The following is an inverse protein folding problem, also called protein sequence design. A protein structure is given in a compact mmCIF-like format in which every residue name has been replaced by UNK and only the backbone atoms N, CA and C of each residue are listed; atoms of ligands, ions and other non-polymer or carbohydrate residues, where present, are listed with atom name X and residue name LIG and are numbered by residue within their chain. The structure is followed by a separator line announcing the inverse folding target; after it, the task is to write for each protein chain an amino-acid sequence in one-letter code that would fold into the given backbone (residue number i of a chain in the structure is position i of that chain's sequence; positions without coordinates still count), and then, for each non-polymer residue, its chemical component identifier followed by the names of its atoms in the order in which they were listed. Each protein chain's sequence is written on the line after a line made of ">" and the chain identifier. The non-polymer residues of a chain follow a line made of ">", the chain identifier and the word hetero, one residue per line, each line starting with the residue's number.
data_IF_661553569674
#
_entry.id   IF_661553569674
#
_cell.length_a   1.000
_cell.length_b   1.000
_cell.length_c   1.000
_cell.angle_alpha   90.00
_cell.angle_beta   90.00
_cell.angle_gamma   90.00
#
_symmetry.space_group_name_H-M   'P 1'
#
loop_
_entity.id
_entity.type
_entity.pdbx_description
1 polymer ?
#
# COMPACT_ATOMS: atom_id res chain seq x y z
N UNK A 1 -2.10 -29.01 1.88
CA UNK A 1 -1.06 -30.21 2.53
C UNK A 1 -0.71 -29.54 3.66
N UNK A 2 0.23 -30.07 4.71
CA UNK A 2 0.83 -29.73 5.76
C UNK A 2 2.67 -30.70 5.79
N UNK A 3 3.23 -29.71 5.49
CA UNK A 3 4.55 -30.32 5.27
C UNK A 3 5.52 -30.03 6.42
N UNK A 4 6.17 -31.50 6.76
CA UNK A 4 7.90 -30.96 7.49
C UNK A 4 8.43 -30.01 7.25
N UNK A 5 8.94 -29.63 7.96
CA UNK A 5 10.39 -28.80 7.97
C UNK A 5 11.29 -29.62 8.76
N UNK A 6 12.34 -29.65 7.78
CA UNK A 6 13.84 -30.27 9.11
C UNK A 6 14.03 -29.09 10.20
N UNK A 7 14.56 -28.89 11.31
CA UNK A 7 14.26 -28.47 12.68
C UNK A 7 15.38 -27.15 12.33
N UNK A 8 16.19 -27.11 11.33
CA UNK A 8 16.65 -25.47 10.87
C UNK A 8 15.77 -24.89 9.83
N UNK A 9 14.58 -25.73 9.48
CA UNK A 9 13.94 -24.57 9.20
C UNK A 9 13.67 -24.28 7.66
N UNK A 10 15.38 -25.05 7.02
CA UNK A 10 15.58 -24.47 5.75
C UNK A 10 15.12 -25.39 4.54
N UNK A 11 14.83 -26.54 4.81
CA UNK A 11 14.30 -27.24 4.04
C UNK A 11 13.05 -28.35 4.20
N UNK A 12 12.74 -28.51 3.56
CA UNK A 12 11.53 -29.84 3.12
C UNK A 12 11.47 -31.19 3.98
N UNK A 13 11.31 -31.87 5.20
CA UNK A 13 11.87 -33.01 5.72
C UNK A 13 11.62 -34.11 4.72
N UNK A 14 12.88 -34.99 4.28
CA UNK A 14 12.90 -36.35 3.07
C UNK A 14 12.32 -37.24 3.91
N UNK A 15 11.34 -37.85 3.83
CA UNK A 15 10.33 -38.81 4.38
C UNK A 15 9.70 -38.26 5.72
N UNK A 16 9.48 -36.75 5.95
CA UNK A 16 8.57 -36.09 7.11
C UNK A 16 7.04 -36.29 6.45
N UNK A 17 6.66 -35.38 7.32
CA UNK A 17 4.69 -35.21 6.81
C UNK A 17 5.27 -34.89 5.86
N UNK A 18 4.04 -35.00 4.54
CA UNK A 18 3.20 -34.71 3.05
C UNK A 18 1.94 -34.96 3.33
N UNK A 19 1.15 -34.35 3.66
CA UNK A 19 -0.25 -34.44 3.75
C UNK A 19 -1.30 -33.66 3.58
N UNK A 20 -2.30 -34.41 2.73
CA UNK A 20 -3.41 -32.89 2.48
C UNK A 20 -4.85 -33.52 3.89
N UNK A 21 -4.60 -32.66 4.52
CA UNK A 21 -5.65 -32.80 5.66
C UNK A 21 -6.61 -32.11 5.85
N UNK A 22 -7.08 -31.25 4.97
CA UNK A 22 -8.36 -30.91 4.32
C UNK A 22 -8.86 -30.51 3.18
N UNK A 23 -9.94 -30.72 2.55
CA UNK A 23 -10.38 -30.28 1.18
C UNK A 23 -11.07 -29.21 1.43
N UNK A 24 -10.44 -28.10 1.18
CA UNK A 24 -11.79 -26.83 0.93
C UNK A 24 -12.18 -26.56 -0.37
N UNK A 25 -11.72 -27.28 -1.46
CA UNK A 25 -11.38 -26.57 -2.63
C UNK A 25 -10.89 -25.68 -3.39
N UNK A 26 -11.13 -24.92 -4.51
CA UNK A 26 -9.94 -24.23 -5.30
C UNK A 26 -9.91 -22.76 -4.69
N UNK A 27 -11.27 -22.22 -3.59
CA UNK A 27 -11.65 -20.94 -3.09
C UNK A 27 -10.49 -20.82 -1.87
N UNK A 28 -9.94 -21.68 -1.05
CA UNK A 28 -10.07 -21.11 0.49
C UNK A 28 -8.16 -21.27 0.07
N UNK A 29 -7.67 -19.97 0.87
CA UNK A 29 -6.46 -19.55 0.88
C UNK A 29 -5.81 -18.82 2.43
N UNK A 30 -4.51 -18.38 2.36
CA UNK A 30 -4.71 -17.48 4.06
C UNK A 30 -4.35 -18.35 4.26
N UNK A 31 -4.02 -19.54 4.73
CA UNK A 31 -4.09 -20.70 5.98
C UNK A 31 -3.41 -20.15 7.26
N UNK A 32 -3.99 -20.26 8.41
CA UNK A 32 -2.96 -20.18 9.53
C UNK A 32 -3.81 -21.36 10.54
N UNK A 33 -2.21 -21.89 10.98
CA UNK A 33 -2.26 -22.84 11.61
C UNK A 33 -2.41 -22.90 13.19
N UNK A 34 -2.78 -23.16 14.29
CA UNK A 34 -2.57 -22.87 15.84
C UNK A 34 -3.08 -24.31 16.34
N UNK A 35 -2.62 -24.30 18.03
CA UNK A 35 -2.99 -25.70 18.91
C UNK A 35 -3.62 -24.97 20.21
N UNK A 36 -4.76 -25.14 20.30
CA UNK A 36 -5.39 -24.57 21.53
C UNK A 36 -6.44 -25.89 22.16
N UNK A 37 -6.43 -25.84 23.24
CA UNK A 37 -7.15 -26.52 24.31
C UNK A 37 -7.02 -28.26 23.06
N UNK A 38 -6.40 -28.75 22.87
CA UNK A 38 -6.24 -30.33 22.79
C UNK A 38 -6.15 -29.96 21.22
N UNK A 39 -6.62 -29.19 20.64
CA UNK A 39 -7.35 -29.48 18.94
C UNK A 39 -6.04 -28.13 18.32
N UNK A 40 -5.68 -29.02 17.04
CA UNK A 40 -4.73 -27.92 15.91
C UNK A 40 -6.44 -27.20 15.38
N UNK A 41 -6.49 -26.52 14.97
CA UNK A 41 -6.98 -25.31 14.28
C UNK A 41 -6.26 -24.85 13.05
N UNK A 42 -6.86 -24.87 11.70
CA UNK A 42 -6.48 -24.18 10.66
C UNK A 42 -7.67 -22.85 10.57
N UNK A 43 -7.31 -21.60 10.27
CA UNK A 43 -7.78 -20.69 9.37
C UNK A 43 -7.97 -20.53 8.00
N UNK A 44 -8.90 -20.51 7.51
CA UNK A 44 -8.75 -20.00 5.91
C UNK A 44 -9.65 -19.22 5.61
N UNK A 45 -9.79 -18.91 4.55
CA UNK A 45 -10.70 -17.45 3.72
C UNK A 45 -10.88 -17.91 2.34
N UNK A 46 -12.26 -18.42 2.18
CA UNK A 46 -12.67 -18.65 1.03
C UNK A 46 -13.58 -17.30 0.47
N UNK A 47 -13.64 -18.08 -0.82
CA UNK A 47 -15.13 -16.99 -1.31
C UNK A 47 -15.95 -18.02 -0.96
N UNK A 48 -17.21 -17.16 -0.91
CA UNK A 48 -18.55 -17.46 -0.57
C UNK A 48 -19.16 -18.23 -1.51
N UNK A 49 -19.74 -18.84 -1.46
CA UNK A 49 -20.62 -20.06 -2.53
C UNK A 49 -21.71 -19.25 -2.91
N UNK A 50 -21.81 -19.22 -3.89
CA UNK A 50 -23.36 -18.77 -4.18
C UNK A 50 -23.37 -16.80 -4.46
N UNK A 51 -22.35 -16.67 -3.71
CA UNK A 51 -22.28 -15.25 -3.61
C UNK A 51 -21.29 -14.63 -4.85
N UNK A 52 -21.06 -13.19 -5.34
CA UNK A 52 -20.25 -12.17 -5.66
C UNK A 52 -18.93 -12.72 -5.08
N UNK A 53 -17.73 -11.38 -5.70
CA UNK A 53 -16.56 -12.13 -5.19
C UNK A 53 -16.62 -11.54 -3.76
N UNK A 54 -17.06 -12.36 -2.71
CA UNK A 54 -16.46 -12.16 -1.25
C UNK A 54 -16.43 -12.87 -0.40
N UNK A 55 -15.40 -12.66 0.75
CA UNK A 55 -14.53 -13.49 1.75
C UNK A 55 -15.37 -13.76 2.77
N UNK A 56 -14.99 -14.78 3.53
CA UNK A 56 -15.60 -15.08 4.84
C UNK A 56 -14.23 -16.28 5.31
N UNK A 57 -14.52 -16.18 6.58
CA UNK A 57 -13.28 -16.71 7.56
C UNK A 57 -14.28 -18.37 7.99
N UNK A 58 -13.52 -19.21 7.82
CA UNK A 58 -13.29 -20.55 8.08
C UNK A 58 -12.52 -21.10 9.03
N UNK A 59 -13.08 -21.28 10.08
CA UNK A 59 -12.01 -22.54 11.15
C UNK A 59 -12.16 -24.05 10.91
N UNK A 60 -11.26 -24.62 10.83
CA UNK A 60 -11.26 -25.77 10.85
C UNK A 60 -10.50 -26.39 11.73
N UNK A 61 -10.85 -27.29 12.70
CA UNK A 61 -9.77 -28.35 14.09
C UNK A 61 -10.34 -30.04 13.68
N UNK A 62 -9.23 -30.25 14.35
CA UNK A 62 -8.56 -31.47 14.87
C UNK A 62 -8.20 -31.95 15.89
N UNK A 63 -8.62 -33.12 16.76
CA UNK A 63 -7.25 -33.45 18.05
C UNK A 63 -6.05 -34.14 17.58
N UNK A 64 -6.15 -34.07 16.55
CA UNK A 64 -4.55 -34.93 15.81
C UNK A 64 -4.53 -33.85 14.27
N UNK A 65 -3.08 -33.83 14.17
CA UNK A 65 -2.39 -32.75 13.03
C UNK A 65 -2.87 -33.56 11.79
N UNK A 66 -2.37 -34.51 12.04
CA UNK A 66 -2.92 -35.68 10.61
C UNK A 66 -4.50 -36.20 10.68
N UNK A 67 -5.37 -36.01 11.40
CA UNK A 67 -6.35 -36.80 11.30
C UNK A 67 -7.71 -35.97 10.27
N UNK A 68 -9.40 -36.24 10.70
CA UNK A 68 -10.16 -35.67 9.94
C UNK A 68 -10.69 -34.10 10.75
N UNK A 69 -10.41 -33.02 9.66
CA UNK A 69 -10.86 -31.63 10.57
C UNK A 69 -12.46 -31.41 10.03
N UNK A 70 -13.01 -31.38 11.15
CA UNK A 70 -14.42 -30.52 11.33
C UNK A 70 -14.19 -28.97 11.27
N UNK A 71 -15.28 -28.71 9.92
CA UNK A 71 -15.36 -26.68 9.64
C UNK A 71 -16.10 -26.32 10.38
N UNK A 72 -15.89 -24.72 10.80
CA UNK A 72 -17.20 -23.44 11.22
C UNK A 72 -16.79 -22.24 9.83
N UNK A 73 -17.51 -21.82 10.13
CA UNK A 73 -18.07 -20.26 9.54
C UNK A 73 -17.46 -19.45 11.19
N UNK A 74 -16.37 -18.42 11.18
CA UNK A 74 -16.37 -18.20 12.14
C UNK A 74 -16.21 -16.69 12.10
N UNK A 75 -16.41 -16.06 10.75
CA UNK A 75 -17.03 -14.81 9.91
C UNK A 75 -17.40 -14.66 9.02
N UNK A 76 -18.47 -13.58 8.61
CA UNK A 76 -18.97 -13.74 6.99
C UNK A 76 -19.18 -12.33 7.45
N UNK A 77 -18.48 -11.01 7.33
CA UNK A 77 -18.56 -9.76 7.13
C UNK A 77 -18.01 -9.12 6.22
N UNK A 78 -18.57 -9.42 4.73
CA UNK A 78 -18.32 -8.65 3.60
C UNK A 78 -17.02 -9.00 2.98
N UNK A 79 -16.40 -7.42 3.52
CA UNK A 79 -15.20 -7.47 2.91
C UNK A 79 -13.77 -7.44 3.91
N UNK A 80 -14.57 -8.12 5.13
CA UNK A 80 -13.45 -8.66 6.10
C UNK A 80 -13.16 -10.28 6.44
N UNK A 81 -11.58 -10.60 6.19
CA UNK A 81 -11.33 -11.47 6.17
C UNK A 81 -9.54 -11.83 6.48
N UNK A 82 -9.54 -12.75 6.30
CA UNK A 82 -7.39 -13.60 6.04
C UNK A 82 -7.31 -13.54 8.09
N UNK A 83 -8.34 -14.15 8.99
CA UNK A 83 -8.48 -13.56 10.00
C UNK A 83 -6.40 -14.52 10.60
N UNK A 84 -6.35 -13.58 11.86
CA UNK A 84 -5.25 -14.48 12.80
C UNK A 84 -5.81 -14.57 14.26
N UNK A 85 -6.10 -15.43 14.56
CA UNK A 85 -6.56 -15.23 16.22
C UNK A 85 -5.00 -15.21 16.91
N UNK A 86 -5.34 -14.09 17.95
CA UNK A 86 -4.10 -13.56 18.90
C UNK A 86 -4.79 -13.67 20.49
N UNK A 87 -4.06 -14.21 21.30
CA UNK A 87 -4.10 -14.54 22.88
C UNK A 87 -3.45 -14.10 23.12
N UNK A 88 -3.54 -12.74 24.13
CA UNK A 88 -2.35 -12.25 25.29
C UNK A 88 -2.46 -12.72 26.69
N UNK A 89 -3.18 -13.74 26.64
CA UNK A 89 -3.55 -14.42 28.25
C UNK A 89 -4.79 -14.03 28.77
N UNK A 90 -5.11 -12.20 28.54
CA UNK A 90 -6.00 -11.73 29.19
C UNK A 90 -7.91 -11.52 28.67
N UNK A 91 -7.38 -11.32 26.96
CA UNK A 91 -7.83 -10.75 26.31
C UNK A 91 -8.09 -11.91 24.94
N UNK A 92 -8.83 -12.18 24.47
CA UNK A 92 -9.04 -13.07 22.82
C UNK A 92 -9.26 -11.98 21.32
N UNK A 93 -8.35 -11.83 20.40
CA UNK A 93 -8.72 -10.82 19.51
C UNK A 93 -8.11 -11.50 18.00
N UNK A 94 -8.57 -11.53 17.01
CA UNK A 94 -8.31 -11.37 15.29
C UNK A 94 -7.84 -9.87 15.16
N UNK A 95 -6.54 -10.07 14.84
CA UNK A 95 -6.29 -9.65 13.69
C UNK A 95 -6.58 -9.86 12.11
N UNK A 96 -7.00 -9.05 11.14
CA UNK A 96 -7.66 -9.37 10.14
C UNK A 96 -7.54 -8.67 9.21
N UNK A 97 -8.14 -8.14 7.60
CA UNK A 97 -8.02 -6.98 6.95
C UNK A 97 -9.44 -6.35 6.38
N UNK A 98 -9.70 -5.59 5.74
CA UNK A 98 -10.48 -5.05 4.80
C UNK A 98 -10.60 -4.84 3.83
N UNK A 99 -10.88 -5.03 2.49
CA UNK A 99 -10.77 -4.99 1.12
C UNK A 99 -11.38 -3.63 1.08
N UNK A 100 -10.60 -2.22 0.90
CA UNK A 100 -11.27 -1.03 0.85
C UNK A 100 -10.76 0.03 -0.35
N UNK A 101 -11.40 -0.71 -1.45
CA UNK A 101 -10.41 0.16 -2.66
C UNK A 101 -9.90 0.42 -2.64
N UNK A 102 -9.49 2.20 -3.08
CA UNK A 102 -7.94 2.85 -3.85
C UNK A 102 -7.11 2.68 -2.50
N UNK A 103 -7.62 2.65 -1.16
CA UNK A 103 -5.92 2.45 0.07
C UNK A 103 -5.84 1.07 -0.19
N UNK A 104 -6.54 -0.24 -0.29
CA UNK A 104 -6.03 -1.58 -0.66
C UNK A 104 -6.59 -2.09 0.64
N UNK A 105 -6.03 -2.76 1.22
CA UNK A 105 -6.66 -3.70 2.42
C UNK A 105 -5.91 -3.30 3.66
N UNK A 106 -6.77 -2.75 4.67
CA UNK A 106 -6.68 -2.29 5.66
C UNK A 106 -6.79 -3.18 6.67
N UNK A 107 -5.45 -3.18 7.85
CA UNK A 107 -5.88 -3.98 8.78
C UNK A 107 -7.07 -3.73 9.98
N UNK A 108 -7.17 -4.54 10.19
CA UNK A 108 -8.31 -4.69 11.51
C UNK A 108 -8.75 -5.24 12.40
N UNK A 109 -9.07 -4.88 13.68
CA UNK A 109 -8.82 -5.30 15.19
C UNK A 109 -10.45 -6.22 15.54
N UNK A 110 -10.53 -7.75 15.97
CA UNK A 110 -11.55 -7.59 16.54
C UNK A 110 -11.71 -8.80 17.80
N UNK A 111 -12.85 -8.34 18.26
CA UNK A 111 -12.52 -9.59 19.62
C UNK A 111 -12.85 -10.82 19.30
N UNK A 112 -12.30 -11.94 19.97
CA UNK A 112 -13.06 -13.42 19.71
C UNK A 112 -13.98 -14.29 21.12
N UNK A 113 -14.93 -14.54 20.52
CA UNK A 113 -15.15 -15.52 21.78
C UNK A 113 -15.35 -17.04 21.59
N UNK A 114 -14.94 -17.78 22.45
CA UNK A 114 -14.81 -19.03 22.35
C UNK A 114 -16.09 -19.51 22.59
N UNK A 115 -16.79 -20.21 21.49
CA UNK A 115 -17.91 -20.83 22.42
C UNK A 115 -17.81 -22.77 21.55
N UNK A 116 -18.29 -23.72 22.45
CA UNK A 116 -17.71 -24.89 21.96
C UNK A 116 -16.65 -25.04 21.33
N UNK A 117 -15.38 -24.30 21.99
CA UNK A 117 -13.88 -24.54 21.20
C UNK A 117 -14.02 -24.16 19.99
N UNK A 118 -14.90 -23.23 19.72
CA UNK A 118 -14.77 -22.28 18.23
C UNK A 118 -14.36 -21.31 18.32
N UNK A 119 -13.57 -20.36 17.82
CA UNK A 119 -13.22 -18.55 17.88
C UNK A 119 -14.00 -17.87 17.08
N UNK A 120 -15.41 -17.95 17.62
CA UNK A 120 -16.10 -16.98 17.06
C UNK A 120 -15.61 -15.40 16.95
N UNK A 121 -15.63 -14.52 15.74
CA UNK A 121 -15.35 -13.65 15.52
C UNK A 121 -16.35 -12.34 15.97
N UNK A 122 -15.97 -11.33 16.39
CA UNK A 122 -16.89 -10.31 16.56
C UNK A 122 -17.58 -10.28 18.31
N UNK A 123 -18.53 -9.36 18.40
CA UNK A 123 -18.90 -9.05 19.93
C UNK A 123 -19.83 -10.52 20.45
N UNK A 124 -19.28 -10.95 21.34
CA UNK A 124 -20.05 -12.35 21.73
C UNK A 124 -20.24 -13.57 20.73
N UNK A 125 -19.51 -13.43 20.09
CA UNK A 125 -19.54 -14.33 18.26
C UNK A 125 -20.14 -13.92 17.70
N UNK A 126 -20.88 -13.09 16.65
CA UNK A 126 -21.82 -12.33 16.10
C UNK A 126 -21.46 -12.80 14.78
N UNK A 127 -19.90 -13.09 14.21
CA UNK A 127 -19.83 -13.07 13.06
C UNK A 127 -18.92 -11.76 12.17
N UNK A 128 -19.53 -10.78 12.82
CA UNK A 128 -19.22 -9.55 12.55
C UNK A 128 -18.14 -8.70 13.15
N UNK A 129 -17.72 -7.48 12.59
CA UNK A 129 -16.56 -6.69 13.16
C UNK A 129 -17.13 -5.40 13.67
N UNK A 130 -17.04 -5.24 14.86
CA UNK A 130 -17.65 -4.13 15.20
C UNK A 130 -16.87 -2.60 14.85
N UNK A 131 -17.30 -1.76 14.52
CA UNK A 131 -16.98 -0.01 14.27
C UNK A 131 -16.01 0.28 15.49
N UNK A 132 -16.22 -0.21 16.59
CA UNK A 132 -15.92 0.57 17.68
C UNK A 132 -15.93 -0.78 18.93
N UNK A 133 -14.91 -1.07 19.80
CA UNK A 133 -14.50 -1.67 20.82
C UNK A 133 -13.75 -1.04 21.39
N UNK A 134 -13.31 -1.91 22.83
CA UNK A 134 -12.42 -1.83 23.94
C UNK A 134 -10.89 -2.20 23.24
N UNK A 135 -9.84 -1.68 23.71
CA UNK A 135 -8.46 -1.98 22.98
C UNK A 135 -8.66 -3.14 24.27
N UNK A 136 -7.59 -4.26 23.56
CA UNK A 136 -6.90 -4.90 24.31
C UNK A 136 -6.23 -4.72 25.93
N UNK A 137 -5.28 -3.71 25.54
CA UNK A 137 -4.59 -3.50 26.80
C UNK A 137 -3.96 -2.04 26.65
N UNK A 138 -3.82 -1.35 27.96
CA UNK A 138 -3.26 0.23 27.46
C UNK A 138 -1.64 0.07 27.04
N UNK A 139 -1.91 0.01 25.97
CA UNK A 139 -0.06 0.42 25.11
C UNK A 139 0.76 1.56 25.48
N UNK A 140 1.78 1.45 25.20
CA UNK A 140 2.70 2.56 25.66
C UNK A 140 1.96 3.89 24.22
N UNK A 141 1.34 4.08 23.99
CA UNK A 141 0.47 4.91 23.05
C UNK A 141 0.05 4.46 21.93
N UNK A 142 -0.03 5.52 20.60
CA UNK A 142 -0.29 4.86 19.22
C UNK A 142 1.23 5.73 19.09
N UNK A 143 1.62 4.39 18.03
CA UNK A 143 2.78 4.83 16.82
C UNK A 143 2.21 4.32 16.13
N UNK A 144 2.82 5.70 15.07
CA UNK A 144 2.62 5.22 13.31
C UNK A 144 4.24 5.98 12.99
N UNK A 145 4.12 5.67 11.50
CA UNK A 145 5.82 5.58 10.67
C UNK A 145 5.70 6.90 10.39
N UNK A 146 6.55 7.44 10.68
CA UNK A 146 6.80 8.76 10.09
C UNK A 146 5.90 9.29 8.48
N UNK A 147 5.48 10.22 8.19
CA UNK A 147 5.10 10.67 7.11
C UNK A 147 5.56 11.75 6.34
N UNK A 148 6.03 12.26 6.59
CA UNK A 148 7.12 13.93 6.22
C UNK A 148 8.39 13.29 5.88
N UNK A 149 8.91 13.89 4.85
CA UNK A 149 10.42 13.80 5.05
C UNK A 149 11.32 15.07 4.54
N UNK A 150 12.08 15.85 5.13
CA UNK A 150 13.14 16.34 4.53
C UNK A 150 14.14 16.31 4.02
N UNK A 151 15.04 14.71 3.65
CA UNK A 151 15.31 14.14 3.30
C UNK A 151 17.48 14.77 3.61
N UNK A 152 16.87 15.12 5.34
CA UNK A 152 18.32 15.61 5.64
C UNK A 152 19.15 14.57 6.54
N UNK A 153 18.51 12.84 6.19
CA UNK A 153 19.28 12.04 6.40
C UNK A 153 20.51 11.78 5.31
N UNK A 154 21.89 11.61 5.72
CA UNK A 154 22.62 11.64 4.37
C UNK A 154 22.78 10.46 3.61
N UNK A 155 22.32 9.44 3.89
CA UNK A 155 22.55 8.18 3.11
C UNK A 155 21.80 7.01 3.35
N UNK A 156 20.52 7.39 4.22
CA UNK A 156 19.68 6.20 4.21
C UNK A 156 18.16 6.90 3.45
N UNK A 157 17.59 6.14 3.23
CA UNK A 157 16.27 6.61 2.86
C UNK A 157 15.31 6.03 4.18
N UNK A 158 14.44 6.70 4.83
CA UNK A 158 13.52 6.73 6.13
C UNK A 158 12.48 5.66 5.95
N UNK A 159 12.24 4.71 6.78
CA UNK A 159 11.65 3.49 6.51
C UNK A 159 10.22 3.35 5.99
N UNK A 160 9.39 4.86 6.11
CA UNK A 160 7.96 5.10 5.07
C UNK A 160 7.98 4.69 3.79
N UNK A 161 9.34 5.53 3.30
CA UNK A 161 9.66 4.63 1.45
C UNK A 161 10.41 3.18 0.89
N UNK A 162 9.36 3.03 0.32
CA UNK A 162 9.88 1.67 -0.54
C UNK A 162 9.52 2.23 -2.01
N UNK A 163 10.76 1.62 -2.76
CA UNK A 163 11.05 1.85 -4.27
C UNK A 163 9.91 0.82 -5.20
N UNK A 164 9.45 0.99 -6.01
CA UNK A 164 8.69 0.55 -6.79
C UNK A 164 9.99 -0.62 -7.85
N UNK A 165 9.81 -2.11 -7.44
CA UNK A 165 10.86 -3.34 -7.25
C UNK A 165 12.33 -2.63 -6.58
N UNK A 166 13.44 -3.28 -7.21
CA UNK A 166 14.56 -3.14 -6.71
C UNK A 166 15.16 -1.88 -7.31
N UNK A 167 15.96 -0.32 -6.31
CA UNK A 167 16.45 0.24 -6.90
C UNK A 167 17.51 -0.03 -7.94
N UNK A 168 18.25 1.10 -8.48
CA UNK A 168 19.44 1.13 -9.24
C UNK A 168 19.88 2.22 -8.23
N UNK A 169 20.82 2.07 -7.00
CA UNK A 169 21.30 2.47 -6.32
C UNK A 169 22.15 3.79 -6.39
N UNK A 170 22.99 3.47 -7.85
CA UNK A 170 23.78 4.69 -8.37
C UNK A 170 22.76 5.94 -9.05
N UNK A 171 21.63 5.46 -9.24
CA UNK A 171 20.84 6.33 -9.60
C UNK A 171 19.67 7.60 -8.78
N UNK A 172 20.02 7.39 -6.96
CA UNK A 172 19.69 8.53 -6.35
C UNK A 172 20.59 8.81 -5.49
N UNK A 173 20.57 9.74 -4.51
CA UNK A 173 21.44 9.93 -3.41
C UNK A 173 20.66 10.97 -2.77
N UNK A 174 21.39 11.41 -1.57
CA UNK A 174 21.04 12.06 0.01
C UNK A 174 21.95 13.38 -0.46
N UNK A 175 23.17 12.47 -0.76
CA UNK A 175 24.59 13.74 0.08
C UNK A 175 25.05 14.20 -1.44
N UNK A 176 25.00 13.89 -2.52
CA UNK A 176 25.19 15.14 -3.84
C UNK A 176 24.22 16.52 -3.71
N UNK A 177 23.36 16.26 -3.38
CA UNK A 177 22.77 17.91 -2.71
C UNK A 177 22.18 17.38 -1.41
N UNK A 178 22.67 17.51 -0.29
CA UNK A 178 22.36 17.47 1.08
C UNK A 178 21.19 18.53 1.00
N UNK A 179 20.26 17.91 1.94
CA UNK A 179 18.68 17.99 2.45
C UNK A 179 18.15 18.04 0.91
N UNK A 180 18.33 17.39 -0.21
CA UNK A 180 17.48 17.27 -0.96
C UNK A 180 17.50 15.38 -1.28
N UNK A 181 16.48 14.70 -1.99
CA UNK A 181 16.63 13.62 -2.79
C UNK A 181 16.84 14.45 -3.98
N UNK A 182 18.02 13.47 -4.47
CA UNK A 182 18.02 13.26 -5.53
C UNK A 182 18.07 12.73 -6.83
N UNK A 183 16.83 12.35 -7.78
CA UNK A 183 16.75 11.53 -8.77
C UNK A 183 17.63 11.19 -9.79
N UNK A 184 18.30 10.73 -10.47
CA UNK A 184 18.82 10.45 -11.28
C UNK A 184 18.38 9.95 -12.58
N UNK A 185 17.97 10.64 -14.24
CA UNK A 185 17.37 10.18 -15.36
C UNK A 185 17.74 8.65 -15.27
N UNK A 186 16.85 7.76 -15.94
CA UNK A 186 17.21 6.69 -16.62
C UNK A 186 15.86 6.27 -17.58
N UNK A 187 16.03 5.21 -18.61
CA UNK A 187 15.17 5.29 -19.52
C UNK A 187 14.05 4.32 -18.83
N UNK A 188 12.62 4.52 -19.36
CA UNK A 188 11.77 3.80 -19.30
C UNK A 188 10.71 4.53 -20.30
N UNK A 189 9.89 3.70 -20.84
CA UNK A 189 8.78 3.77 -21.45
C UNK A 189 7.79 4.49 -20.43
N UNK A 190 7.33 4.15 -19.55
CA UNK A 190 6.57 4.69 -18.67
C UNK A 190 6.34 4.76 -17.37
N UNK A 191 5.62 5.41 -16.62
CA UNK A 191 5.77 5.35 -14.68
C UNK A 191 6.20 3.95 -14.22
N UNK A 192 5.33 3.10 -14.76
CA UNK A 192 5.56 2.07 -13.95
C UNK A 192 6.79 0.51 -14.50
N UNK A 193 7.25 1.12 -15.27
CA UNK A 193 8.47 0.71 -16.00
C UNK A 193 10.17 1.61 -14.99
N UNK A 194 9.52 2.79 -14.92
CA UNK A 194 10.47 3.67 -14.21
C UNK A 194 11.05 2.97 -12.81
N UNK A 195 12.38 2.42 -13.08
CA UNK A 195 13.23 2.61 -12.10
C UNK A 195 13.32 3.83 -11.10
N UNK A 196 13.87 3.66 -9.21
CA UNK A 196 13.98 4.50 -8.63
C UNK A 196 12.57 5.18 -8.51
N UNK A 197 10.98 4.90 -8.86
CA UNK A 197 9.65 5.78 -8.58
C UNK A 197 9.97 5.27 -6.51
N UNK A 198 10.26 6.48 -6.04
CA UNK A 198 9.54 6.12 -4.45
C UNK A 198 8.70 6.32 -4.12
N UNK A 199 8.37 5.41 -3.38
CA UNK A 199 7.01 5.39 -2.98
C UNK A 199 6.33 5.70 -1.29
N UNK A 200 5.62 5.98 -0.99
CA UNK A 200 4.57 5.70 0.62
C UNK A 200 3.21 5.52 0.36
N UNK A 201 3.19 5.18 1.51
CA UNK A 201 1.52 4.91 1.44
C UNK A 201 0.60 5.73 1.52
N UNK A 202 -0.36 6.40 0.74
CA UNK A 202 -1.87 6.85 0.60
C UNK A 202 -2.23 6.17 1.99
N UNK A 203 -2.75 7.21 3.22
CA UNK A 203 -3.73 6.98 4.47
C UNK A 203 -4.93 7.25 4.22
N UNK A 204 -6.14 6.77 4.30
CA UNK A 204 -7.35 6.81 4.29
C UNK A 204 -8.02 7.66 5.76
N UNK A 205 -9.30 8.29 5.66
CA UNK A 205 -10.01 8.04 4.58
C UNK A 205 -9.72 9.32 3.32
N UNK A 206 -8.65 10.29 3.80
CA UNK A 206 -8.11 10.88 3.05
C UNK A 206 -6.84 11.52 3.21
N UNK A 207 -6.01 12.05 2.65
CA UNK A 207 -4.61 12.42 2.34
C UNK A 207 -4.12 13.22 1.09
N UNK A 208 -3.23 14.32 1.49
CA UNK A 208 -2.61 15.21 0.96
C UNK A 208 -1.26 14.68 0.87
N UNK A 209 -0.26 14.57 -0.18
CA UNK A 209 1.65 14.56 -0.07
C UNK A 209 1.69 15.18 -1.47
N UNK A 210 2.99 16.62 -0.75
CA UNK A 210 3.50 17.29 -1.53
C UNK A 210 4.83 17.27 -1.49
N UNK A 211 5.32 18.05 -2.62
CA UNK A 211 6.91 17.84 -2.51
C UNK A 211 7.30 19.55 -3.18
N UNK A 212 8.27 20.04 -3.18
CA UNK A 212 9.04 21.05 -3.83
C UNK A 212 10.05 20.13 -4.53
N UNK A 213 9.90 20.15 -5.75
CA UNK A 213 10.55 19.97 -6.88
C UNK A 213 11.79 21.28 -7.54
N UNK A 214 13.01 20.96 -7.83
CA UNK A 214 14.19 21.95 -8.99
C UNK A 214 14.30 21.08 -10.03
N UNK A 215 13.43 21.36 -11.01
CA UNK A 215 13.79 20.75 -12.15
C UNK A 215 14.84 21.86 -13.28
N UNK A 216 15.73 22.64 -12.65
CA UNK A 216 16.81 22.99 -13.18
C UNK A 216 17.31 21.92 -14.23
N UNK A 217 17.76 20.70 -14.09
CA UNK A 217 18.26 19.80 -14.61
C UNK A 217 17.46 18.58 -15.22
N UNK A 218 16.37 18.76 -15.37
CA UNK A 218 15.24 18.11 -16.37
C UNK A 218 15.73 18.40 -17.64
N UNK A 219 16.37 17.31 -18.56
CA UNK A 219 16.78 17.41 -19.43
C UNK A 219 15.65 17.21 -20.76
N UNK A 220 15.75 17.58 -22.31
CA UNK A 220 14.92 17.53 -22.90
C UNK A 220 13.89 15.50 -23.20
N UNK A 221 13.24 15.49 -23.11
CA UNK A 221 12.54 13.78 -23.08
C UNK A 221 12.34 13.62 -21.77
N UNK A 222 12.46 14.39 -20.62
CA UNK A 222 12.76 13.78 -19.19
C UNK A 222 11.56 14.36 -18.82
N UNK A 223 10.41 13.50 -17.23
CA UNK A 223 9.83 13.81 -17.03
C UNK A 223 10.05 13.52 -15.56
N UNK A 224 10.31 14.39 -14.28
CA UNK A 224 9.71 14.25 -12.37
C UNK A 224 8.55 15.07 -12.37
N UNK A 225 8.21 14.08 -10.99
CA UNK A 225 6.68 14.41 -9.89
C UNK A 225 6.96 13.65 -9.62
N UNK A 226 5.56 13.82 -8.99
CA UNK A 226 4.12 13.10 -7.89
C UNK A 226 3.35 12.62 -8.15
N UNK A 227 3.19 11.39 -8.02
CA UNK A 227 2.00 10.41 -8.71
C UNK A 227 1.41 9.95 -7.60
N UNK A 228 -0.31 10.00 -7.92
CA UNK A 228 -0.84 9.22 -7.37
C UNK A 228 -0.67 7.12 -7.99
N UNK A 229 0.09 6.49 -7.26
CA UNK A 229 0.59 5.70 -7.98
C UNK A 229 -0.23 4.52 -7.73
N UNK A 230 -0.59 3.70 -8.90
CA UNK A 230 -0.97 2.34 -9.22
C UNK A 230 -0.29 1.90 -10.47
N UNK A 231 -1.29 0.63 -10.54
CA UNK A 231 -1.17 0.38 -12.54
C UNK A 231 -2.36 1.40 -13.47
N UNK A 232 -3.01 1.86 -12.69
CA UNK A 232 -4.15 3.10 -12.96
C UNK A 232 -3.59 4.47 -12.53
N UNK A 233 -2.75 4.70 -12.77
CA UNK A 233 -1.58 5.92 -11.82
C UNK A 233 -2.50 7.48 -12.49
N UNK A 234 -2.37 8.13 -12.31
CA UNK A 234 -2.11 9.50 -12.63
C UNK A 234 -1.23 10.34 -12.05
N UNK A 235 -0.37 11.59 -12.47
CA UNK A 235 0.59 11.81 -11.91
C UNK A 235 0.46 13.74 -11.96
N UNK A 236 1.19 14.30 -11.60
CA UNK A 236 1.70 15.69 -11.54
C UNK A 236 3.15 16.18 -12.00
N UNK A 237 3.50 16.40 -12.95
CA UNK A 237 5.09 16.64 -13.63
C UNK A 237 5.61 17.78 -14.15
N UNK A 238 7.00 17.84 -14.07
CA UNK A 238 7.45 18.53 -15.13
C UNK A 238 7.98 18.00 -16.31
N UNK A 239 7.77 18.44 -16.86
CA UNK A 239 8.31 17.53 -18.10
C UNK A 239 8.81 18.22 -19.10
N UNK A 240 9.67 18.47 -19.96
CA UNK A 240 11.07 19.13 -20.86
C UNK A 240 10.42 18.78 -22.39
N UNK A 241 9.42 19.52 -23.02
CA UNK A 241 8.85 19.08 -24.56
C UNK A 241 9.97 19.75 -25.72
N UNK A 242 11.39 19.04 -25.67
CA UNK A 242 12.25 19.53 -26.70
C UNK A 242 12.97 20.86 -26.45
N UNK A 243 12.94 21.40 -24.90
CA UNK A 243 13.71 21.79 -24.36
C UNK A 243 12.83 23.04 -24.09
N UNK A 244 11.21 22.90 -24.04
CA UNK A 244 10.55 23.79 -23.08
C UNK A 244 10.03 23.01 -21.96
N UNK A 245 10.49 23.69 -20.78
CA UNK A 245 9.51 22.87 -19.92
C UNK A 245 8.20 23.30 -19.53
N UNK A 246 7.40 22.06 -19.05
CA UNK A 246 6.04 22.29 -19.23
C UNK A 246 5.38 21.56 -18.24
N UNK A 247 4.62 22.27 -16.93
CA UNK A 247 3.63 21.69 -16.11
C UNK A 247 2.65 20.45 -16.61
N UNK A 248 2.63 19.54 -16.10
CA UNK A 248 1.77 18.72 -16.89
C UNK A 248 1.25 17.35 -16.12
N UNK A 249 -0.32 17.33 -15.86
CA UNK A 249 -0.76 16.82 -14.94
C UNK A 249 -1.51 15.86 -16.34
N UNK A 250 -1.35 14.00 -15.77
CA UNK A 250 -1.70 12.26 -16.92
C UNK A 250 -2.55 11.74 -16.50
N UNK A 251 -3.20 11.14 -16.70
CA UNK A 251 -3.77 9.87 -16.57
C UNK A 251 -3.76 8.95 -17.01
N UNK A 252 -3.67 7.90 -16.79
CA UNK A 252 -2.57 6.71 -17.97
C UNK A 252 -3.71 6.18 -18.76
N UNK A 253 -5.32 6.60 -18.96
CA UNK A 253 -6.08 6.83 -20.02
C UNK A 253 -5.83 7.24 -21.23
N UNK A 254 -4.84 8.41 -20.84
CA UNK A 254 -4.61 9.08 -21.76
C UNK A 254 -4.24 10.89 -21.81
N UNK A 255 -5.65 10.85 -21.26
CA UNK A 255 -5.70 12.51 -20.64
C UNK A 255 -4.77 13.23 -19.55
N UNK A 256 -4.93 14.22 -20.53
CA UNK A 256 -3.43 15.49 -20.44
C UNK A 256 -3.98 16.55 -20.21
N UNK A 257 -3.45 17.47 -19.24
CA UNK A 257 -3.55 19.24 -19.35
C UNK A 257 -1.94 19.50 -19.17
N UNK A 258 -1.82 20.34 -19.80
CA UNK A 258 -0.57 20.89 -19.63
C UNK A 258 -0.21 22.38 -20.00
N UNK A 259 0.73 23.12 -18.82
CA UNK A 259 1.15 24.71 -19.01
C UNK A 259 2.59 24.85 -19.32
N UNK A 260 2.60 25.75 -19.41
CA UNK A 260 4.38 26.30 -19.65
C UNK A 260 4.43 26.03 -17.72
N UNK A 261 6.27 26.37 -17.73
CA UNK A 261 6.76 26.09 -16.68
C UNK A 261 7.31 27.89 -15.91
N UNK A 262 6.67 28.17 -15.12
CA UNK A 262 6.96 29.49 -14.75
C UNK A 262 8.02 29.69 -14.21
N UNK A 263 8.76 28.94 -13.20
CA UNK A 263 10.04 28.47 -12.69
C UNK A 263 10.60 27.35 -12.53
N UNK A 264 11.95 27.23 -12.55
CA UNK A 264 12.39 25.78 -12.41
C UNK A 264 12.08 25.27 -11.05
N UNK A 265 11.77 25.97 -10.04
CA UNK A 265 11.33 25.66 -9.13
C UNK A 265 9.76 25.51 -8.68
N UNK A 266 9.04 24.48 -8.69
CA UNK A 266 7.53 24.52 -8.36
C UNK A 266 7.41 23.54 -7.33
N UNK A 267 5.84 23.16 -6.48
CA UNK A 267 5.47 22.54 -5.67
C UNK A 267 4.31 22.09 -6.31
N UNK A 268 4.11 20.29 -6.16
CA UNK A 268 3.72 19.58 -6.47
C UNK A 268 2.84 18.62 -5.69
N UNK A 269 1.47 18.88 -5.43
CA UNK A 269 0.60 18.16 -4.13
C UNK A 269 -0.61 17.20 -5.18
N UNK A 270 -0.72 16.22 -4.51
CA UNK A 270 -1.68 15.18 -4.56
C UNK A 270 -3.07 15.29 -3.30
N UNK A 271 -3.92 15.58 -3.80
CA UNK A 271 -5.23 14.87 -3.09
C UNK A 271 -5.73 13.33 -3.10
N UNK A 272 -5.76 12.83 -2.54
CA UNK A 272 -6.40 11.64 -2.66
C UNK A 272 -7.45 11.77 -1.54
N UNK A 273 -8.50 11.37 -1.85
CA UNK A 273 -9.80 10.67 -1.24
C UNK A 273 -10.20 9.25 -1.39
N UNK A 274 -9.66 8.15 -0.84
CA UNK A 274 -10.16 6.83 -0.65
C UNK A 274 -11.62 6.69 -0.06
N UNK A 275 -12.81 7.75 0.29
CA UNK A 275 -14.37 7.20 -0.01
C UNK A 275 -14.57 7.46 -1.06
N UNK A 276 -14.37 8.69 -2.25
CA UNK A 276 -15.39 9.18 -3.34
C UNK A 276 -14.14 8.20 -4.29
N UNK A 277 -13.28 7.52 -3.94
CA UNK A 277 -11.55 7.02 -4.64
C UNK A 277 -11.66 8.35 -5.92
N UNK A 278 -11.19 9.43 -5.39
CA UNK A 278 -10.96 10.29 -6.28
C UNK A 278 -9.39 10.80 -5.85
N UNK A 279 -8.43 11.04 -6.93
CA UNK A 279 -7.31 12.41 -6.72
C UNK A 279 -7.30 12.80 -7.61
N UNK A 280 -6.46 14.64 -6.67
CA UNK A 280 -6.70 15.29 -7.02
C UNK A 280 -5.18 16.03 -7.60
N UNK A 281 -4.81 16.48 -8.47
CA UNK A 281 -3.64 17.53 -8.84
C UNK A 281 -3.40 18.58 -8.74
N UNK A 282 -2.43 19.59 -7.84
CA UNK A 282 -2.12 20.64 -7.78
C UNK A 282 -0.71 20.91 -8.07
N UNK A 283 -0.37 22.30 -8.36
CA UNK A 283 0.77 23.10 -8.68
C UNK A 283 0.76 24.54 -7.35
N UNK A 284 1.86 24.35 -7.36
CA UNK A 284 2.28 26.32 -6.44
C UNK A 284 3.69 26.59 -6.88
N UNK A 285 3.88 27.76 -6.86
CA UNK A 285 5.20 28.63 -6.79
C UNK A 285 5.42 29.51 -5.41
N UNK A 286 4.39 29.23 -4.75
CA UNK A 286 4.87 30.23 -2.84
C UNK A 286 4.42 29.01 -1.66
N UNK A 287 4.03 27.66 -2.14
CA UNK A 287 3.63 26.44 -1.28
C UNK A 287 2.32 27.11 -0.55
N UNK A 288 1.90 28.14 -0.82
CA UNK A 288 0.34 28.71 0.11
C UNK A 288 -0.77 28.60 -0.62
N UNK A 289 -0.53 28.89 -1.91
CA UNK A 289 -1.50 29.39 -2.83
C UNK A 289 -1.49 27.65 -3.85
N UNK A 290 -2.36 27.15 -4.07
CA UNK A 290 -2.41 26.28 -4.42
C UNK A 290 -3.79 25.85 -5.97
N UNK A 291 -3.01 25.54 -7.41
CA UNK A 291 -4.10 25.94 -8.70
C UNK A 291 -4.29 24.34 -8.84
N UNK A 292 -5.10 24.04 -9.03
CA UNK A 292 -5.74 22.45 -9.74
C UNK A 292 -5.26 22.53 -11.25
N UNK A 293 -4.58 21.69 -11.73
CA UNK A 293 -4.30 21.07 -13.17
C UNK A 293 -4.93 20.15 -13.30
N UNK A 294 -5.42 20.15 -14.68
CA UNK A 294 -6.28 19.22 -15.25
C UNK A 294 -6.87 18.49 -14.48
N UNK A 295 -7.41 17.29 -14.59
CA UNK A 295 -8.84 16.17 -14.46
C UNK A 295 -8.79 15.40 -13.08
N UNK A 296 -9.45 14.99 -12.54
CA UNK A 296 -9.32 14.03 -11.69
C UNK A 296 -9.07 12.63 -12.16
N UNK A 297 -7.97 11.91 -11.29
CA UNK A 297 -8.18 10.56 -11.38
C UNK A 297 -9.16 9.95 -10.86
N UNK A 298 -9.79 9.15 -11.41
CA UNK A 298 -10.84 7.76 -10.59
C UNK A 298 -9.60 6.96 -9.96
N UNK A 299 -9.36 6.67 -8.74
CA UNK A 299 -8.43 5.39 -8.28
C UNK A 299 -9.31 4.39 -8.41
N UNK A 300 -8.60 3.13 -9.11
CA UNK A 300 -9.27 2.26 -9.39
C UNK A 300 -8.02 0.86 -9.16
N UNK A 301 -8.75 -0.09 -7.63
CA UNK A 301 -7.85 -1.21 -7.16
C UNK A 301 -7.55 -2.14 -8.03
N UNK A 302 -6.99 -1.81 -8.80
CA UNK A 302 -6.70 -3.17 -9.53
C UNK A 302 -5.94 -4.35 -9.17
N UNK A 303 -6.81 -5.03 -8.73
CA UNK A 303 -6.28 -6.22 -7.85
C UNK A 303 -5.05 -7.14 -8.37
N UNK A 304 -5.78 -7.09 -10.81
CA UNK A 304 -5.42 -7.98 -10.82
C UNK A 304 -3.79 -8.04 -11.09
N UNK A 305 -3.42 -6.85 -11.82
CA UNK A 305 -1.57 -6.60 -11.28
C UNK A 305 -1.50 -6.06 -9.94
N UNK A 306 -1.98 -5.25 -9.58
CA UNK A 306 -1.17 -4.75 -7.87
C UNK A 306 -2.30 -5.04 -7.41
N UNK A 307 -1.67 -6.15 -6.15
CA UNK A 307 -2.76 -6.07 -4.85
C UNK A 307 -2.04 -5.31 -4.02
N UNK A 308 -1.95 -4.12 -3.97
CA UNK A 308 -1.09 -3.08 -3.37
C UNK A 308 -2.12 -1.85 -3.15
N UNK A 309 -2.57 -0.72 -2.69
CA UNK A 309 -3.14 0.23 -2.28
C UNK A 309 -2.49 0.91 -3.20
N UNK A 310 -2.85 2.18 -3.61
CA UNK A 310 -2.91 3.38 -3.77
C UNK A 310 -1.37 4.28 -3.05
N UNK A 311 -0.75 5.02 -3.86
CA UNK A 311 0.99 5.33 -3.01
C UNK A 311 1.03 7.03 -4.03
N UNK A 312 1.47 7.54 -2.64
CA UNK A 312 2.40 8.43 -3.13
C UNK A 312 3.66 7.95 -4.07
N UNK A 313 3.70 8.44 -4.75
CA UNK A 313 5.26 8.34 -5.50
C UNK A 313 6.02 9.60 -6.08
N UNK A 314 7.19 9.64 -5.99
CA UNK A 314 8.58 10.14 -6.56
C UNK A 314 8.88 10.06 -7.40
N UNK A 315 8.95 10.49 -8.68
CA UNK A 315 10.03 9.64 -9.64
C UNK A 315 10.75 10.60 -10.54
N UNK A 316 11.69 10.18 -11.35
CA UNK A 316 12.24 10.72 -12.71
C UNK A 316 12.34 9.45 -13.51
N UNK A 317 12.33 9.74 -14.69
CA UNK A 317 12.72 9.12 -16.30
C UNK A 317 12.86 9.27 -16.99
N UNK A 318 13.08 9.13 -18.54
CA UNK A 318 12.85 10.14 -20.22
C UNK A 318 12.41 9.00 -20.71
N UNK A 319 11.73 9.52 -22.05
CA UNK A 319 11.62 8.40 -23.16
C UNK A 319 12.20 8.40 -23.96
N UNK A 320 13.26 10.07 -24.04
CA UNK A 320 14.36 9.43 -24.92
C UNK A 320 16.00 9.07 -24.39
N UNK A 321 16.65 9.14 -25.77
CA UNK A 321 17.99 8.64 -25.52
C UNK A 321 18.86 9.49 -23.72
N UNK A 322 18.56 10.91 -23.57
CA UNK A 322 19.06 11.74 -23.00
C UNK A 322 19.00 11.31 -21.27
N UNK A 323 19.89 10.93 -20.58
CA UNK A 323 19.59 10.24 -19.15
C UNK A 323 20.94 10.92 -18.17
N UNK A 324 21.10 12.13 -18.84
CA UNK A 324 22.56 12.64 -18.07
C UNK A 324 21.81 14.07 -17.08
N UNK A 325 20.18 13.95 -17.31
CA UNK A 325 19.51 14.59 -16.11
C UNK A 325 19.35 14.07 -14.72
N UNK A 326 18.18 14.93 -13.74
CA UNK A 326 18.19 14.92 -13.03
C UNK A 326 17.20 15.61 -12.06
N UNK A 327 16.29 15.24 -11.50
CA UNK A 327 15.41 15.99 -10.50
C UNK A 327 15.79 15.73 -8.87
N UNK A 328 15.74 16.92 -8.47
CA UNK A 328 15.58 17.27 -6.87
C UNK A 328 14.57 17.29 -6.52
N UNK A 329 14.47 16.89 -5.22
CA UNK A 329 13.04 17.07 -4.18
C UNK A 329 13.36 17.75 -2.48
N UNK A 330 13.16 18.68 -2.44
CA UNK A 330 13.51 19.13 -1.26
C UNK A 330 12.97 18.14 -0.22
N UNK A 331 11.70 18.14 -0.30
CA UNK A 331 11.12 17.75 0.83
C UNK A 331 9.65 16.72 0.31
N UNK A 332 9.21 15.87 0.82
CA UNK A 332 7.74 15.23 0.94
C UNK A 332 6.88 15.82 2.47
N UNK A 333 6.30 16.37 2.39
CA UNK A 333 5.50 16.72 3.28
C UNK A 333 3.75 15.84 3.19
N UNK A 334 3.85 15.61 4.49
CA UNK A 334 2.29 14.91 4.35
C UNK A 334 0.71 15.25 5.24
N UNK A 335 -0.41 15.67 4.79
CA UNK A 335 -1.66 15.57 5.69
C UNK A 335 -2.34 14.09 5.45
N UNK A 336 -3.05 14.37 7.03
CA UNK A 336 -4.28 13.08 7.18
C UNK A 336 -5.24 14.07 6.60
N UNK A 337 -5.59 14.81 5.97
CA UNK A 337 -6.65 15.24 5.09
C UNK A 337 -6.26 16.02 4.00
N UNK A 338 -7.45 16.12 2.68
CA UNK A 338 -7.56 16.47 1.56
C UNK A 338 -7.29 18.19 2.22
N UNK A 339 -6.06 18.70 1.61
CA UNK A 339 -5.78 20.71 1.91
C UNK A 339 -6.41 21.16 0.63
N UNK A 340 -6.64 20.89 -0.41
CA UNK A 340 -7.66 21.61 -1.70
C UNK A 340 -6.21 22.53 -2.07
N UNK A 341 -6.70 23.52 -1.60
CA UNK A 341 -6.29 24.99 -2.46
C UNK A 341 -5.54 26.03 -1.48
N UNK A 342 -5.98 25.47 0.10
CA UNK A 342 -5.36 25.73 0.95
C UNK A 342 -4.20 25.26 1.21
N UNK A 343 -3.54 25.35 2.52
CA UNK A 343 -1.88 25.64 3.25
C UNK A 343 -2.16 23.80 3.34
#
# INVERSE_FOLDING_TARGET
>A
TITELNTDCKSVKAGGINKKIFDGGSTHDGNRIFKKNGYYYILSTPVKDGGGYQRIEKAWRSKTLTGTYEQKVILDDGANHQVCVVEDGSYNWAALFEDKGAVGRIPKIAPVTWINDWPMIGVNGSGKVPATYNKPASGNGIKSPDTSDDFTKATAISSQWQWNHNPDNSKWSLSEHPGWLRLKTSYAANILEARNTLAQRIQGPKSSGWVKLDATNIKPGQISGLSAFHSKYGYIAVRNDNGTKKLVQYNVDGTETSINLDNNTVYLKVDADCDTQIAKFYYSYDANSWTKLGNNLKMDFFYKLWFIGYRFALFNYTTGSDTSGYADFDYFKFSPTATGVGK
#
